data_IF_726799679189
#
_entry.id   IF_726799679189
#
_cell.length_a   1.000
_cell.length_b   1.000
_cell.length_c   1.000
_cell.angle_alpha   90.00
_cell.angle_beta   90.00
_cell.angle_gamma   90.00
#
_symmetry.space_group_name_H-M   'P 1'
#
loop_
_entity.id
_entity.type
_entity.pdbx_description
1 polymer ?
#
# COMPACT_ATOMS: atom_id res chain seq x y z
N UNK A 1 20.82 -5.30 -4.08
CA UNK A 1 20.19 -4.54 -3.13
C UNK A 1 18.95 -4.03 -3.80
N UNK A 2 17.90 -5.31 -3.53
CA UNK A 2 16.46 -5.05 -3.88
C UNK A 2 16.12 -3.82 -3.19
N UNK A 3 15.91 -2.89 -4.08
CA UNK A 3 15.31 -1.37 -3.67
C UNK A 3 13.73 -2.23 -3.95
N UNK A 4 12.90 -2.43 -2.50
CA UNK A 4 11.66 -2.61 -2.46
C UNK A 4 10.68 -0.95 -3.00
N UNK A 5 10.49 -1.04 -3.80
CA UNK A 5 10.44 -0.18 -4.95
C UNK A 5 9.01 0.66 -5.15
N UNK A 6 7.90 0.49 -4.35
CA UNK A 6 6.71 0.30 -3.95
C UNK A 6 6.49 1.88 -3.29
N UNK A 7 5.86 2.58 -3.80
CA UNK A 7 5.09 4.28 -2.99
C UNK A 7 4.52 3.84 -2.11
N UNK A 8 4.00 4.78 -1.34
CA UNK A 8 2.74 4.85 -0.73
C UNK A 8 2.36 5.96 -0.36
N UNK A 9 1.28 6.45 -0.82
CA UNK A 9 0.30 7.34 -0.47
C UNK A 9 -1.15 7.55 0.35
N UNK A 10 -0.67 8.17 1.22
CA UNK A 10 -1.87 7.32 2.35
C UNK A 10 -1.48 7.85 3.98
N UNK A 11 -2.11 7.65 5.03
CA UNK A 11 -2.07 7.81 6.71
C UNK A 11 -1.62 6.82 7.12
N UNK A 12 -0.28 7.52 7.91
CA UNK A 12 0.25 6.76 8.52
C UNK A 12 0.43 7.07 10.10
N UNK A 13 0.72 6.16 10.71
CA UNK A 13 0.85 5.85 12.39
C UNK A 13 2.15 5.64 13.11
N UNK A 14 2.62 6.26 13.72
CA UNK A 14 3.72 5.49 14.25
C UNK A 14 4.74 4.87 13.46
N UNK A 15 4.84 5.88 12.29
CA UNK A 15 5.56 5.11 11.27
C UNK A 15 5.16 4.47 10.07
N UNK A 16 3.88 3.62 10.60
CA UNK A 16 3.69 2.56 9.84
C UNK A 16 2.27 2.89 8.83
N UNK A 17 1.75 2.16 8.03
CA UNK A 17 0.56 2.37 6.99
C UNK A 17 -0.62 2.44 7.99
N UNK A 18 -1.40 3.31 7.89
CA UNK A 18 -2.56 3.17 8.71
C UNK A 18 -3.73 3.63 7.94
N UNK A 19 -4.74 3.36 8.04
CA UNK A 19 -6.18 4.39 7.65
C UNK A 19 -6.25 4.18 5.64
N UNK A 20 -6.75 5.10 5.15
CA UNK A 20 -6.70 5.05 3.87
C UNK A 20 -5.33 5.14 3.27
N UNK A 21 -5.14 4.61 2.34
CA UNK A 21 -3.72 4.43 1.58
C UNK A 21 -4.18 4.16 0.05
N UNK A 22 -3.14 4.20 -0.91
CA UNK A 22 -2.78 3.72 -1.94
C UNK A 22 -1.36 3.54 -2.25
N UNK A 23 -1.28 1.86 -2.04
CA UNK A 23 -0.02 1.62 -2.94
C UNK A 23 0.43 1.16 -3.87
N UNK A 24 1.26 1.37 -4.63
CA UNK A 24 2.14 1.08 -5.79
C UNK A 24 3.09 0.35 -5.05
N UNK A 25 3.20 -0.90 -5.94
CA UNK A 25 4.03 -1.92 -5.82
C UNK A 25 4.83 -1.98 -6.68
N UNK A 26 6.31 -2.38 -6.16
CA UNK A 26 7.35 -2.58 -7.50
C UNK A 26 7.49 -3.65 -8.51
N UNK A 27 6.25 -4.42 -8.56
CA UNK A 27 5.90 -5.43 -9.54
C UNK A 27 4.73 -4.41 -10.65
N UNK A 28 4.41 -3.00 -10.19
CA UNK A 28 3.69 -2.52 -10.94
C UNK A 28 2.02 -2.34 -10.44
N UNK A 29 1.79 -3.28 -9.43
CA UNK A 29 0.62 -3.55 -8.69
C UNK A 29 0.58 -1.98 -8.34
N UNK A 30 -1.07 -1.84 -7.95
CA UNK A 30 -1.38 -0.89 -7.52
C UNK A 30 -2.85 -1.47 -6.18
N UNK A 31 -2.38 -0.74 -5.33
CA UNK A 31 -3.68 -1.68 -4.35
C UNK A 31 -4.34 0.08 -3.70
N UNK A 32 -5.35 0.47 -3.31
CA UNK A 32 -6.27 1.17 -3.35
C UNK A 32 -7.58 0.74 -2.16
N UNK A 33 -7.12 1.25 -0.56
CA UNK A 33 -7.36 0.54 0.70
C UNK A 33 -7.13 1.25 1.89
N UNK A 34 -8.26 0.20 2.79
CA UNK A 34 -7.65 0.86 3.98
C UNK A 34 -5.84 -0.33 4.83
N UNK A 35 -5.85 0.52 5.62
CA UNK A 35 -3.97 -0.21 6.39
C UNK A 35 -4.40 -0.15 7.96
N UNK A 36 -3.82 -1.34 8.10
CA UNK A 36 -3.73 -1.10 9.50
C UNK A 36 -1.88 -1.42 10.36
N UNK A 37 -1.36 -0.92 10.61
CA UNK A 37 -0.35 -1.47 11.28
C UNK A 37 0.57 -2.29 9.51
N UNK A 38 1.05 -1.42 8.81
CA UNK A 38 1.34 -1.70 7.71
C UNK A 38 0.96 -2.91 6.57
N UNK A 39 -0.39 -3.40 7.14
CA UNK A 39 -1.09 -4.42 6.53
C UNK A 39 -1.98 -4.02 6.11
N UNK A 40 -2.31 -4.68 4.95
CA UNK A 40 -3.65 -3.90 4.15
C UNK A 40 -5.25 -4.45 5.10
N UNK A 41 -6.42 -4.39 5.17
CA UNK A 41 -7.27 -4.44 5.74
C UNK A 41 -8.24 -3.74 5.60
N UNK A 42 -9.36 -4.06 5.76
CA UNK A 42 -10.64 -3.95 5.96
C UNK A 42 -10.96 -4.17 3.79
N UNK A 43 -11.57 -3.29 3.20
CA UNK A 43 -12.02 -3.19 2.19
C UNK A 43 -11.14 -2.72 0.94
N UNK A 44 -10.66 -3.18 0.55
CA UNK A 44 -10.09 -2.25 -1.10
C UNK A 44 -10.16 -2.97 -2.61
N UNK A 45 -9.35 -1.93 -2.81
CA UNK A 45 -9.20 -2.71 -4.47
C UNK A 45 -7.64 -2.91 -5.49
N UNK A 46 -7.09 -4.37 -5.43
CA UNK A 46 -6.09 -4.25 -5.86
C UNK A 46 -6.36 -4.79 -7.89
N UNK A 47 -5.65 -3.80 -8.32
CA UNK A 47 -5.32 -3.69 -9.96
C UNK A 47 -3.96 -4.35 -10.15
N UNK A 48 -3.62 -5.72 -11.07
CA UNK A 48 -3.13 -5.96 -11.21
C UNK A 48 -2.17 -5.54 -12.30
N UNK A 49 -0.89 -5.22 -13.03
CA UNK A 49 0.15 -5.16 -13.89
C UNK A 49 0.14 -6.09 -14.53
N UNK A 50 0.10 -5.62 -15.59
CA UNK A 50 0.04 -6.49 -16.74
C UNK A 50 1.49 -6.92 -17.31
#
# INVERSE_FOLDING_TARGET
>A
LVKDGGTYAGELENGLRHGRGKHHYANGDVYVGCFENDKRHGIGRLTLAN
#
